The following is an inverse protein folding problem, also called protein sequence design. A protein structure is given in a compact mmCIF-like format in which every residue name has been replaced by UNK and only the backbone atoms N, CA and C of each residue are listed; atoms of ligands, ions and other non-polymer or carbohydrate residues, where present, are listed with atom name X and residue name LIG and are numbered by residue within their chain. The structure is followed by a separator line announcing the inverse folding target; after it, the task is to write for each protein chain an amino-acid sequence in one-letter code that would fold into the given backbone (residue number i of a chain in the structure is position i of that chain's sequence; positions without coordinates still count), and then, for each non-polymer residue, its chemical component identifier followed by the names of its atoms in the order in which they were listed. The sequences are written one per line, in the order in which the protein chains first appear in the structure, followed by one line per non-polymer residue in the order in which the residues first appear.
data_IF_022289290960
#
_entry.id   IF_022289290960
#
_cell.length_a   1.000
_cell.length_b   1.000
_cell.length_c   1.000
_cell.angle_alpha   90.00
_cell.angle_beta   90.00
_cell.angle_gamma   90.00
#
_symmetry.space_group_name_H-M   'P 1'
#
loop_
_entity.id
_entity.type
_entity.pdbx_description
1 polymer ?
#
# COMPACT_ATOMS: atom_id res chain seq x y z
N UNK A 1 13.67 -24.98 -14.14
CA UNK A 1 13.49 -24.04 -13.78
C UNK A 1 14.18 -22.50 -13.66
N UNK A 2 13.23 -21.61 -14.40
CA UNK A 2 13.21 -20.48 -15.34
C UNK A 2 12.27 -19.64 -14.54
N UNK A 3 13.85 -18.38 -14.15
CA UNK A 3 13.46 -17.16 -13.52
C UNK A 3 12.22 -16.42 -14.39
N UNK A 4 11.29 -16.43 -13.89
CA UNK A 4 10.12 -15.48 -14.21
C UNK A 4 9.50 -14.88 -12.85
N UNK A 5 9.37 -13.68 -12.31
CA UNK A 5 8.43 -13.29 -11.39
C UNK A 5 9.07 -11.75 -10.76
N UNK A 6 10.48 -11.34 -10.99
CA UNK A 6 10.84 -10.16 -10.21
C UNK A 6 10.46 -8.96 -10.53
N UNK A 7 9.75 -8.88 -11.95
CA UNK A 7 9.25 -7.42 -12.64
C UNK A 7 7.84 -7.44 -11.51
N UNK A 8 6.91 -8.51 -12.00
CA UNK A 8 5.31 -8.61 -10.91
C UNK A 8 5.42 -8.60 -9.61
N UNK A 9 6.50 -9.01 -9.13
CA UNK A 9 6.45 -8.40 -6.92
C UNK A 9 6.82 -7.36 -7.46
N UNK A 10 7.78 -6.53 -7.93
CA UNK A 10 8.12 -5.29 -8.28
C UNK A 10 6.77 -4.64 -8.05
N UNK A 11 6.37 -4.40 -9.18
CA UNK A 11 5.16 -3.95 -9.58
C UNK A 11 4.07 -3.74 -8.48
N UNK A 12 3.93 -5.30 -7.86
CA UNK A 12 3.14 -5.22 -7.02
C UNK A 12 3.34 -4.69 -5.91
N UNK A 13 4.68 -4.45 -5.06
CA UNK A 13 5.12 -3.96 -4.34
C UNK A 13 4.45 -2.44 -4.43
N UNK A 14 4.80 -2.09 -5.50
CA UNK A 14 4.77 -0.29 -5.90
C UNK A 14 3.44 -0.22 -5.89
N UNK A 15 2.80 -1.04 -6.68
CA UNK A 15 1.01 -0.63 -6.57
C UNK A 15 0.70 -0.57 -4.81
N UNK A 16 1.13 -1.37 -4.14
CA UNK A 16 0.31 -1.49 -2.76
C UNK A 16 1.27 0.20 -2.21
N UNK A 17 2.50 0.10 -2.66
CA UNK A 17 3.38 1.96 -1.66
C UNK A 17 2.07 3.04 -2.56
N UNK A 18 1.83 2.84 -3.73
CA UNK A 18 1.02 4.23 -4.18
C UNK A 18 -0.73 3.75 -3.51
N UNK A 19 -1.15 3.01 -3.69
CA UNK A 19 -2.49 2.75 -2.84
C UNK A 19 -2.61 3.77 -1.34
N UNK A 20 -1.22 3.49 -0.92
CA UNK A 20 -1.28 3.66 0.40
C UNK A 20 -0.74 5.23 0.36
N UNK A 21 -0.40 5.55 -0.19
CA UNK A 21 0.49 6.85 -0.93
C UNK A 21 -0.82 8.09 -0.66
N UNK A 22 -2.12 7.40 -1.86
CA UNK A 22 -3.30 7.74 -2.19
C UNK A 22 -4.09 7.86 -0.84
N UNK A 23 -4.20 7.15 -0.18
CA UNK A 23 -5.19 7.59 0.86
C UNK A 23 -4.03 8.62 1.86
N UNK A 24 -2.79 8.36 2.06
CA UNK A 24 -2.12 9.68 2.78
C UNK A 24 -2.22 10.98 2.23
N UNK A 25 -2.68 10.98 0.85
CA UNK A 25 -3.14 12.45 -0.07
C UNK A 25 -4.14 12.51 0.44
N UNK A 26 -5.14 11.99 0.51
CA UNK A 26 -6.37 12.11 0.77
C UNK A 26 -7.08 12.29 1.82
N UNK A 27 -6.72 11.57 3.26
CA UNK A 27 -7.06 11.50 4.17
C UNK A 27 -6.65 12.01 5.31
N UNK A 28 -4.68 12.51 4.94
CA UNK A 28 -4.27 13.55 5.71
C UNK A 28 -3.55 14.42 5.47
N UNK A 29 -4.78 14.80 3.77
CA UNK A 29 -3.92 15.98 3.13
C UNK A 29 -2.05 16.07 2.77
N UNK A 30 -1.86 15.09 2.77
CA UNK A 30 -0.05 14.99 2.32
C UNK A 30 0.20 15.48 1.00
N UNK A 31 1.18 16.59 0.53
CA UNK A 31 1.75 16.02 -0.59
C UNK A 31 2.03 14.65 -1.04
N UNK A 32 2.49 14.73 -2.31
CA UNK A 32 2.69 13.66 -3.17
C UNK A 32 4.17 12.88 -2.13
N UNK A 33 5.08 13.63 -2.54
CA UNK A 33 5.95 13.66 -1.72
C UNK A 33 6.23 13.01 -0.62
N UNK A 34 5.40 13.53 0.30
CA UNK A 34 5.00 12.93 1.60
C UNK A 34 4.89 11.96 1.97
N UNK A 35 3.88 12.01 1.18
CA UNK A 35 2.82 10.32 1.06
C UNK A 35 3.08 9.22 0.70
N UNK A 36 4.05 9.35 -0.28
CA UNK A 36 4.74 8.03 -1.08
C UNK A 36 5.98 8.05 -0.33
N UNK A 37 6.89 8.83 0.46
CA UNK A 37 7.65 8.83 1.19
C UNK A 37 7.32 7.75 3.00
N UNK A 38 6.15 8.03 3.41
CA UNK A 38 5.48 7.90 4.41
C UNK A 38 4.71 6.11 3.84
N UNK A 39 4.15 5.80 2.55
CA UNK A 39 3.81 4.75 2.36
C UNK A 39 4.85 3.88 2.14
N UNK A 40 5.99 3.93 1.53
CA UNK A 40 7.47 3.24 1.58
C UNK A 40 7.93 2.59 2.85
N UNK A 41 7.57 3.74 4.24
CA UNK A 41 7.93 3.43 5.13
C UNK A 41 6.64 2.15 6.15
N UNK A 42 5.52 2.51 5.73
CA UNK A 42 4.41 1.84 6.15
C UNK A 42 4.57 0.53 5.88
N UNK A 43 4.95 0.63 4.09
CA UNK A 43 5.51 -0.88 3.49
C UNK A 43 6.16 -1.92 4.52
N UNK A 44 7.37 -1.11 4.63
CA UNK A 44 8.57 -1.63 5.00
C UNK A 44 8.46 -2.08 6.40
N UNK A 45 7.69 -1.71 7.19
CA UNK A 45 7.15 -1.71 8.59
C UNK A 45 6.29 -3.26 8.57
N UNK A 46 5.29 -2.93 7.75
CA UNK A 46 4.71 -4.01 7.27
C UNK A 46 5.43 -5.76 7.19
N UNK A 47 6.04 -5.45 6.35
CA UNK A 47 6.69 -6.47 5.42
C UNK A 47 7.64 -6.82 7.18
N UNK A 48 8.59 -6.10 8.15
CA UNK A 48 9.26 -6.84 9.04
C UNK A 48 8.24 -7.21 10.57
N UNK A 49 6.83 -6.79 10.33
CA UNK A 49 5.66 -7.05 11.06
C UNK A 49 5.92 -8.75 10.52
N UNK A 50 5.15 -8.51 9.69
CA UNK A 50 4.75 -10.15 8.74
C UNK A 50 5.72 -11.23 8.98
N UNK A 51 7.25 -10.92 9.22
CA UNK A 51 8.35 -11.62 9.05
C UNK A 51 8.70 -12.04 10.76
N UNK A 52 7.99 -10.88 11.56
CA UNK A 52 8.53 -11.09 13.06
C UNK A 52 6.84 -11.87 13.88
N UNK A 53 5.90 -12.33 12.88
CA UNK A 53 4.69 -13.22 12.96
C UNK A 53 3.84 -11.90 14.08
N UNK A 54 4.02 -10.48 13.92
CA UNK A 54 3.45 -9.73 14.85
C UNK A 54 1.94 -9.02 13.43
N UNK A 55 1.36 -9.91 12.81
CA UNK A 55 0.29 -9.86 11.71
C UNK A 55 -0.51 -10.76 12.06
N UNK A 56 -1.97 -10.74 11.75
CA UNK A 56 -3.11 -11.53 11.67
C UNK A 56 -3.13 -11.87 10.52
N UNK A 57 -3.21 -13.56 9.90
CA UNK A 57 -3.35 -13.71 9.01
C UNK A 57 -4.69 -14.50 8.83
N UNK A 58 -5.92 -14.25 7.42
CA UNK A 58 -6.72 -15.29 7.10
C UNK A 58 -6.35 -16.37 7.08
N UNK A 59 -7.47 -17.42 6.77
CA UNK A 59 -7.39 -18.67 6.72
C UNK A 59 -6.77 -19.09 5.14
N UNK A 60 -6.37 -17.75 4.65
CA UNK A 60 -5.75 -17.92 2.99
C UNK A 60 -4.58 -17.33 3.17
N UNK A 61 -3.84 -17.53 4.34
CA UNK A 61 -2.26 -16.57 4.38
C UNK A 61 -2.40 -15.04 4.08
N UNK A 62 -3.40 -14.10 3.70
CA UNK A 62 -3.15 -12.91 3.58
C UNK A 62 -2.84 -12.00 5.17
N UNK A 63 -2.64 -11.05 5.34
CA UNK A 63 -2.33 -9.96 5.96
C UNK A 63 -4.35 -9.39 6.34
N UNK A 64 -4.91 -9.37 7.64
CA UNK A 64 -5.99 -8.64 8.05
C UNK A 64 -5.84 -7.64 8.78
N UNK A 65 -5.04 -7.81 10.07
CA UNK A 65 -4.91 -6.66 10.95
C UNK A 65 -3.27 -6.71 11.22
N UNK A 66 -2.83 -6.00 11.41
CA UNK A 66 -1.07 -6.13 12.69
C UNK A 66 -1.21 -5.52 13.93
N UNK A 67 -0.88 -6.35 14.87
CA UNK A 67 -0.68 -5.65 16.16
C UNK A 67 -0.28 -4.26 16.40
N UNK A 68 0.28 -3.72 15.43
CA UNK A 68 1.13 -2.63 15.80
C UNK A 68 -0.30 -1.81 14.98
N UNK A 69 -1.14 -1.18 15.80
CA UNK A 69 -2.27 -0.17 15.31
C UNK A 69 -2.12 1.25 14.29
N UNK A 70 -0.93 1.33 14.38
CA UNK A 70 -0.25 2.27 13.30
C UNK A 70 0.25 2.00 11.92
N UNK A 71 0.30 0.42 11.89
CA UNK A 71 0.23 -0.12 10.76
C UNK A 71 -1.10 -0.71 10.10
N UNK A 72 -1.99 -0.66 10.45
CA UNK A 72 -3.42 -0.86 9.88
C UNK A 72 -3.79 0.36 8.93
N UNK A 73 -4.22 0.00 7.94
CA UNK A 73 -4.83 0.76 7.06
C UNK A 73 -6.29 1.48 7.35
N UNK A 74 -6.02 3.46 7.62
CA UNK A 74 -7.26 3.91 8.21
C UNK A 74 -8.57 3.44 7.10
N UNK A 75 -9.48 3.35 7.93
CA UNK A 75 -11.24 3.47 7.78
C UNK A 75 -11.37 4.07 6.53
N UNK A 76 -11.75 4.28 5.42
CA UNK A 76 -12.15 4.94 4.20
C UNK A 76 -13.88 5.21 4.25
N UNK A 77 -14.16 6.52 3.79
CA UNK A 77 -15.69 6.40 3.92
C UNK A 77 -16.21 6.39 2.60
N UNK A 78 -17.22 6.41 1.79
CA UNK A 78 -17.64 6.04 0.53
C UNK A 78 -17.42 7.19 -0.45
N UNK A 79 -16.98 8.10 0.17
CA UNK A 79 -16.91 9.51 -0.79
C UNK A 79 -15.01 9.56 -0.80
N UNK A 80 -14.31 9.37 0.44
CA UNK A 80 -13.20 8.72 0.32
C UNK A 80 -12.38 8.10 -0.27
N UNK A 81 -13.08 6.70 -0.69
CA UNK A 81 -12.64 5.63 -1.57
C UNK A 81 -12.89 6.19 -3.04
N UNK A 82 -13.57 6.70 -3.40
CA UNK A 82 -13.41 7.45 -5.07
C UNK A 82 -12.33 8.46 -4.69
N UNK A 83 -11.88 9.26 -4.40
CA UNK A 83 -10.91 9.92 -4.58
C UNK A 83 -9.48 9.58 -4.08
N UNK A 84 -9.70 8.24 -3.21
CA UNK A 84 -8.54 7.81 -3.35
C UNK A 84 -7.94 6.97 -4.46
N UNK A 85 -9.34 6.00 -5.25
CA UNK A 85 -9.12 5.78 -6.50
C UNK A 85 -8.46 6.57 -7.36
N UNK A 86 -9.41 7.63 -7.89
CA UNK A 86 -8.80 8.89 -8.47
C UNK A 86 -7.06 8.96 -8.39
N UNK A 87 -6.66 9.00 -7.03
CA UNK A 87 -5.54 9.79 -6.64
C UNK A 87 -4.35 8.93 -7.39
N UNK A 88 -4.71 7.38 -6.82
CA UNK A 88 -4.10 5.95 -7.04
C UNK A 88 -3.75 6.08 -8.22
N UNK A 89 -4.94 6.24 -9.12
CA UNK A 89 -4.94 6.47 -10.92
C UNK A 89 -3.88 6.95 -11.22
N UNK A 90 -4.09 8.10 -10.68
CA UNK A 90 -2.64 9.30 -11.08
C UNK A 90 -1.09 8.77 -10.55
N UNK A 91 -1.17 8.41 -9.45
CA UNK A 91 0.11 8.28 -9.12
C UNK A 91 0.68 6.96 -9.99
N UNK A 92 -0.08 5.80 -10.30
CA UNK A 92 0.30 5.14 -11.20
C UNK A 92 0.68 5.49 -12.65
N UNK A 93 -0.23 6.37 -13.23
CA UNK A 93 0.37 6.51 -14.41
C UNK A 93 1.68 7.75 -14.83
N UNK A 94 1.81 8.50 -13.51
CA UNK A 94 2.62 9.15 -13.16
C UNK A 94 4.39 8.04 -13.53
N UNK A 95 3.69 6.86 -12.71
CA UNK A 95 5.38 6.04 -12.44
C UNK A 95 5.23 5.14 -13.94
N UNK A 96 4.24 4.86 -14.37
CA UNK A 96 4.30 4.10 -15.23
C UNK A 96 4.11 2.60 -14.95
N UNK A 97 3.48 2.68 -13.94
CA UNK A 97 2.87 1.38 -13.25
C UNK A 97 1.59 0.84 -13.67
N UNK A 98 0.78 -0.23 -13.76
CA UNK A 98 -0.39 -0.33 -13.99
C UNK A 98 -1.14 -0.70 -12.99
N UNK A 99 -2.02 0.03 -12.79
CA UNK A 99 -3.19 0.04 -11.55
C UNK A 99 -3.76 -1.10 -11.47
N UNK A 100 -3.57 -1.87 -10.83
CA UNK A 100 -4.16 -3.24 -10.66
C UNK A 100 -5.62 -3.43 -9.24
#
# INVERSE_FOLDING_TARGET
MSFGNNTDDTNFERSAILQEAAVQIVVKERSEDEAINVAEQLYAKRMEAEKLGRVVLDDQGNATSYHDAALNPEPLTASQHEAVGNAYQKLCEKEGVEAF
#
